data_IF_803431496416
#
_entry.id   IF_803431496416
#
_cell.length_a   1.000
_cell.length_b   1.000
_cell.length_c   1.000
_cell.angle_alpha   90.00
_cell.angle_beta   90.00
_cell.angle_gamma   90.00
#
_symmetry.space_group_name_H-M   'P 1'
#
loop_
_entity.id
_entity.type
_entity.pdbx_description
1 polymer ?
#
# COMPACT_ATOMS: atom_id res chain seq x y z
N UNK A 1 19.09 -12.42 -13.86
CA UNK A 1 19.25 -11.04 -13.32
C UNK A 1 17.04 -10.54 -13.64
N UNK A 2 16.59 -10.53 -12.39
CA UNK A 2 15.42 -9.16 -12.23
C UNK A 2 15.43 -8.33 -13.50
N UNK A 3 14.11 -8.49 -13.99
CA UNK A 3 13.92 -7.29 -15.06
C UNK A 3 12.82 -6.55 -14.39
N UNK A 4 12.41 -5.22 -14.55
CA UNK A 4 11.42 -4.50 -14.34
C UNK A 4 11.11 -3.55 -15.35
N UNK A 5 9.61 -3.52 -15.02
CA UNK A 5 8.97 -3.42 -16.34
C UNK A 5 7.79 -1.82 -15.85
N UNK A 6 7.33 -1.07 -16.54
CA UNK A 6 6.54 0.08 -16.08
C UNK A 6 5.53 -0.39 -17.57
N UNK A 7 4.29 0.24 -17.30
CA UNK A 7 3.39 0.65 -18.61
C UNK A 7 3.35 2.18 -18.84
N UNK A 8 4.08 2.72 -18.06
CA UNK A 8 3.95 3.91 -17.82
C UNK A 8 5.14 5.10 -17.62
N UNK A 9 6.04 5.02 -18.84
CA UNK A 9 7.28 5.31 -19.18
C UNK A 9 7.44 7.06 -18.60
N UNK A 10 6.33 7.56 -18.80
CA UNK A 10 6.13 9.07 -18.17
C UNK A 10 6.44 9.25 -16.93
N UNK A 11 6.22 8.59 -16.00
CA UNK A 11 6.22 8.28 -14.44
C UNK A 11 8.25 8.57 -14.65
N UNK A 12 8.73 8.34 -15.21
CA UNK A 12 10.37 8.25 -14.65
C UNK A 12 10.96 9.44 -15.40
N UNK A 13 9.94 10.49 -16.02
CA UNK A 13 10.46 12.00 -16.40
C UNK A 13 9.46 13.23 -16.28
N UNK A 14 9.08 12.47 -14.87
CA UNK A 14 8.73 13.40 -13.90
C UNK A 14 9.02 15.27 -14.23
N UNK A 15 8.13 16.25 -14.01
CA UNK A 15 8.49 17.34 -13.98
C UNK A 15 9.35 18.26 -12.88
N UNK A 16 10.40 18.85 -12.68
CA UNK A 16 10.67 19.11 -11.40
C UNK A 16 10.53 19.88 -10.79
N UNK A 17 9.03 20.71 -10.76
CA UNK A 17 7.64 21.21 -9.93
C UNK A 17 6.92 19.81 -9.69
N UNK A 18 6.77 19.71 -8.22
CA UNK A 18 6.36 18.67 -7.53
C UNK A 18 5.01 19.25 -7.16
N UNK A 19 4.14 18.83 -7.43
CA UNK A 19 2.63 18.88 -7.27
C UNK A 19 1.94 17.73 -6.59
N UNK A 20 1.67 17.27 -5.34
CA UNK A 20 1.02 16.36 -4.78
C UNK A 20 -0.36 16.24 -5.60
N UNK A 21 -1.17 17.20 -5.94
CA UNK A 21 -2.49 16.85 -6.58
C UNK A 21 -2.15 16.02 -7.65
N UNK A 22 -1.08 16.63 -8.65
CA UNK A 22 -0.35 15.51 -9.64
C UNK A 22 -0.92 14.07 -9.26
N UNK A 23 -0.54 13.09 -8.03
CA UNK A 23 -0.74 11.79 -7.93
C UNK A 23 -1.92 11.55 -7.12
N UNK A 24 -3.17 12.38 -7.12
CA UNK A 24 -4.30 12.54 -7.09
C UNK A 24 -5.06 10.56 -7.73
N UNK A 25 -5.49 10.47 -7.13
CA UNK A 25 -6.53 8.87 -7.66
C UNK A 25 -7.58 9.08 -7.31
N UNK A 26 -8.09 8.82 -9.01
CA UNK A 26 -9.47 9.34 -9.63
C UNK A 26 -10.12 7.69 -9.73
N UNK A 27 -9.36 7.06 -9.76
CA UNK A 27 -10.23 5.83 -10.26
C UNK A 27 -9.42 4.30 -9.31
N UNK A 28 -9.91 3.52 -8.77
CA UNK A 28 -9.17 3.10 -8.08
C UNK A 28 -10.23 1.18 -8.12
N UNK A 29 -9.53 0.70 -8.17
CA UNK A 29 -10.37 -0.82 -8.47
C UNK A 29 -9.58 -1.58 -7.52
N UNK A 30 -10.54 -2.39 -6.60
CA UNK A 30 -9.99 -3.53 -5.66
C UNK A 30 -11.00 -4.56 -4.56
N UNK A 31 -10.65 -5.21 -4.78
CA UNK A 31 -11.29 -6.51 -4.05
C UNK A 31 -12.35 -6.55 -4.58
N UNK A 32 -12.98 -6.27 -5.65
CA UNK A 32 -14.28 -6.48 -6.63
C UNK A 32 -15.02 -4.97 -6.77
N UNK A 33 -14.63 -3.86 -5.83
CA UNK A 33 -14.94 -2.87 -6.01
C UNK A 33 -14.50 -1.72 -6.28
N UNK A 34 -15.16 -0.83 -7.19
CA UNK A 34 -14.60 0.25 -8.04
C UNK A 34 -15.10 1.37 -7.46
N UNK A 35 -13.97 2.31 -6.81
CA UNK A 35 -14.52 3.78 -7.19
C UNK A 35 -13.83 4.61 -7.69
N UNK A 36 -14.80 6.01 -8.67
CA UNK A 36 -14.38 6.28 -9.41
C UNK A 36 -14.49 8.25 -9.18
N UNK A 37 -14.07 9.16 -9.34
CA UNK A 37 -14.63 10.36 -9.54
C UNK A 37 -14.95 11.05 -10.76
N UNK A 38 -15.93 11.48 -10.89
CA UNK A 38 -16.20 12.03 -12.02
C UNK A 38 -15.73 13.13 -12.47
N UNK A 39 -16.15 13.95 -13.78
CA UNK A 39 -16.42 15.08 -13.96
C UNK A 39 -16.72 16.36 -13.37
N UNK A 40 -17.17 16.14 -12.38
CA UNK A 40 -18.08 17.12 -11.43
C UNK A 40 -17.78 17.12 -10.37
N UNK A 41 -16.65 15.71 -10.06
CA UNK A 41 -16.29 15.91 -8.87
C UNK A 41 -16.88 14.65 -7.54
N UNK A 42 -17.93 14.17 -8.14
CA UNK A 42 -18.62 13.10 -7.27
C UNK A 42 -17.64 11.86 -7.72
N UNK A 43 -17.62 11.76 -6.22
CA UNK A 43 -17.16 10.27 -5.90
C UNK A 43 -18.59 9.30 -6.39
N UNK A 44 -18.29 8.12 -7.38
CA UNK A 44 -18.93 7.03 -7.09
C UNK A 44 -18.10 5.64 -6.64
N UNK A 45 -18.94 5.02 -6.40
CA UNK A 45 -18.36 3.44 -5.66
C UNK A 45 -19.35 2.57 -6.42
N UNK A 46 -18.97 0.99 -6.30
CA UNK A 46 -19.58 -0.13 -7.16
C UNK A 46 -19.16 -1.35 -6.54
N UNK A 47 -19.29 -1.65 -6.51
CA UNK A 47 -19.41 -4.07 -6.37
C UNK A 47 -19.76 -3.98 -4.51
N UNK A 48 -19.32 -4.50 -3.59
CA UNK A 48 -19.73 -5.03 -2.16
C UNK A 48 -20.19 -4.37 -1.32
N UNK A 49 -20.66 -4.13 -0.46
CA UNK A 49 -21.31 -3.28 0.97
C UNK A 49 -20.97 -4.16 1.78
N UNK A 50 -20.51 -5.55 1.91
CA UNK A 50 -20.28 -6.47 3.40
C UNK A 50 -19.96 -5.19 4.71
N UNK A 51 -18.74 -4.87 4.04
CA UNK A 51 -17.46 -4.00 5.47
C UNK A 51 -18.30 -2.65 5.44
N UNK A 52 -19.62 -2.03 5.00
CA UNK A 52 -19.75 -0.34 4.64
C UNK A 52 -19.15 0.05 3.91
N UNK A 53 -18.09 -0.80 2.81
CA UNK A 53 -16.87 0.17 2.76
C UNK A 53 -17.69 0.87 1.32
N UNK A 54 -18.72 0.92 1.00
CA UNK A 54 -19.19 1.87 -0.09
C UNK A 54 -19.70 3.34 0.44
N UNK A 55 -19.90 3.12 2.38
CA UNK A 55 -20.37 4.46 2.71
C UNK A 55 -21.65 5.05 2.32
N UNK A 56 -22.58 4.12 1.81
CA UNK A 56 -23.78 4.64 1.27
C UNK A 56 -24.86 4.40 2.41
N UNK A 57 -25.02 4.11 3.68
CA UNK A 57 -25.44 3.96 4.91
C UNK A 57 -26.67 3.12 4.39
N UNK A 58 -26.08 1.30 4.31
CA UNK A 58 -26.74 0.48 3.98
C UNK A 58 -26.68 -0.33 5.75
N UNK A 59 -26.57 -0.25 6.07
CA UNK A 59 -26.38 -1.03 7.43
C UNK A 59 -27.12 -2.64 7.17
N UNK A 60 -28.06 -3.08 6.53
CA UNK A 60 -28.75 -3.90 5.73
C UNK A 60 -27.96 -5.37 5.39
N UNK A 61 -26.90 -4.42 4.23
CA UNK A 61 -25.82 -4.66 3.49
C UNK A 61 -24.66 -5.82 4.99
N UNK A 62 -24.51 -5.28 5.97
CA UNK A 62 -23.74 -5.23 6.68
C UNK A 62 -23.20 -7.04 7.23
N UNK A 63 -22.23 -7.44 7.13
CA UNK A 63 -22.33 -8.97 7.07
C UNK A 63 -23.10 -9.92 6.71
N UNK A 64 -23.68 -9.44 5.52
CA UNK A 64 -24.92 -10.53 4.53
C UNK A 64 -24.31 -10.57 3.67
N UNK A 65 -24.14 -12.09 3.25
CA UNK A 65 -23.05 -12.60 2.29
C UNK A 65 -24.46 -12.91 1.29
N UNK A 66 -25.27 -12.41 1.55
CA UNK A 66 -26.60 -12.86 0.43
C UNK A 66 -27.23 -11.67 -0.59
N UNK A 67 -26.22 -10.53 -0.15
CA UNK A 67 -26.32 -9.32 -0.30
C UNK A 67 -25.81 -9.22 -1.82
N UNK A 68 -26.63 -8.66 -3.07
CA UNK A 68 -26.04 -8.65 -4.15
C UNK A 68 -25.06 -7.90 -4.17
N UNK A 69 -24.17 -7.66 -5.00
CA UNK A 69 -23.25 -6.14 -5.26
C UNK A 69 -24.06 -5.18 -6.08
N UNK A 70 -23.49 -4.27 -5.71
CA UNK A 70 -24.11 -3.14 -6.65
C UNK A 70 -23.54 -2.79 -7.79
N UNK A 71 -24.04 -3.05 -8.71
CA UNK A 71 -23.46 -2.99 -10.25
C UNK A 71 -24.05 -1.44 -10.81
N UNK A 72 -24.72 -1.11 -10.42
CA UNK A 72 -24.97 0.27 -10.98
C UNK A 72 -23.88 1.19 -9.77
N UNK A 73 -23.75 2.26 -10.51
CA UNK A 73 -22.00 3.19 -9.52
C UNK A 73 -23.53 3.68 -8.74
N UNK A 74 -23.18 3.96 -7.01
CA UNK A 74 -23.53 4.42 -5.87
C UNK A 74 -23.14 5.79 -5.88
N UNK A 75 -23.74 6.71 -5.78
CA UNK A 75 -23.22 8.51 -4.99
C UNK A 75 -22.95 7.94 -3.50
N UNK A 76 -21.42 8.61 -3.85
CA UNK A 76 -21.03 8.70 -1.98
C UNK A 76 -20.86 10.18 -1.32
N UNK A 77 -20.36 10.69 -2.16
CA UNK A 77 -19.78 12.58 -2.43
C UNK A 77 -19.30 12.84 -2.99
N UNK A 78 -19.84 14.42 -2.68
CA UNK A 78 -19.22 14.92 -3.46
C UNK A 78 -18.06 16.05 -3.28
N UNK A 79 -17.74 17.59 -4.12
CA UNK A 79 -16.15 17.57 -4.14
C UNK A 79 -15.01 16.87 -3.89
N UNK A 80 -14.89 16.12 -4.59
CA UNK A 80 -13.97 14.93 -3.93
C UNK A 80 -12.98 15.01 -5.19
N UNK A 81 -11.27 15.01 -4.68
CA UNK A 81 -10.49 14.73 -5.55
C UNK A 81 -9.65 13.81 -5.25
N UNK A 82 -9.59 13.22 -4.54
CA UNK A 82 -8.99 11.96 -4.07
C UNK A 82 -9.88 10.54 -3.62
N UNK A 83 -8.97 9.47 -4.20
CA UNK A 83 -10.04 8.52 -3.72
C UNK A 83 -8.90 7.39 -3.17
N UNK A 84 -8.78 6.54 -2.17
CA UNK A 84 -8.40 4.94 -1.66
C UNK A 84 -8.63 4.06 -1.35
N UNK A 85 -8.38 2.74 -1.13
CA UNK A 85 -9.06 1.86 -0.29
C UNK A 85 -8.70 0.85 0.03
N UNK A 86 -8.51 0.38 1.08
CA UNK A 86 -7.69 -0.68 1.90
C UNK A 86 -7.60 -1.76 0.69
N UNK A 87 -5.96 -2.37 0.66
CA UNK A 87 -6.55 -3.77 -0.20
C UNK A 87 -6.84 -4.76 0.14
N UNK A 88 -7.51 -4.95 0.70
CA UNK A 88 -8.05 -6.09 1.07
C UNK A 88 -9.92 -5.42 1.25
N UNK A 89 -10.42 -4.62 0.67
CA UNK A 89 -11.02 -4.01 0.34
C UNK A 89 -11.92 -3.62 1.44
N UNK A 90 -11.66 -3.80 2.74
CA UNK A 90 -12.38 -3.55 4.43
C UNK A 90 -12.66 -1.87 4.17
N UNK A 91 -12.48 -1.22 3.87
CA UNK A 91 -12.67 0.27 4.12
C UNK A 91 -12.31 1.14 2.91
N UNK A 92 -12.76 2.79 2.60
CA UNK A 92 -12.20 3.46 1.41
C UNK A 92 -12.25 4.67 2.49
N UNK A 93 -11.51 5.67 1.68
CA UNK A 93 -11.00 6.98 2.37
C UNK A 93 -10.95 7.88 1.05
N UNK A 94 -11.56 9.03 1.30
CA UNK A 94 -11.35 10.21 0.32
C UNK A 94 -11.47 11.88 0.79
N UNK A 95 -10.77 12.17 -0.21
CA UNK A 95 -10.06 13.75 0.07
C UNK A 95 -11.52 14.57 -0.51
N UNK A 96 -11.59 15.28 -0.21
CA UNK A 96 -12.61 17.09 -0.62
C UNK A 96 -11.01 18.23 -1.29
N UNK A 97 -12.08 19.05 -1.94
CA UNK A 97 -11.10 19.79 -2.49
C UNK A 97 -10.89 20.64 -1.37
N UNK A 98 -11.55 20.72 -0.03
CA UNK A 98 -11.08 21.49 1.09
C UNK A 98 -10.34 20.89 1.71
N UNK A 99 -9.86 19.75 1.61
CA UNK A 99 -8.63 19.25 1.98
C UNK A 99 -9.24 18.46 3.92
N UNK A 100 -10.26 18.29 3.41
CA UNK A 100 -11.43 17.04 4.89
C UNK A 100 -11.24 15.58 3.73
N UNK A 101 -10.54 15.04 4.96
CA UNK A 101 -10.45 13.30 4.99
C UNK A 101 -11.94 12.86 5.43
N UNK A 102 -12.41 11.67 4.64
CA UNK A 102 -13.45 11.34 5.04
C UNK A 102 -12.99 9.33 4.75
N UNK A 103 -13.82 8.97 5.60
CA UNK A 103 -14.03 7.19 5.44
C UNK A 103 -14.81 6.40 5.82
N UNK A 104 -15.14 4.92 5.09
CA UNK A 104 -16.13 4.55 5.26
C UNK A 104 -15.65 2.96 5.64
N UNK A 105 -16.23 2.35 5.70
CA UNK A 105 -16.27 0.80 6.16
C UNK A 105 -15.65 0.31 7.03
N UNK A 106 -14.57 -1.06 7.60
CA UNK A 106 -14.27 -1.87 8.42
C UNK A 106 -13.54 -0.97 9.25
N UNK A 107 -13.59 -0.25 11.12
CA UNK A 107 -13.25 0.10 11.23
C UNK A 107 -11.55 -0.51 12.04
N UNK A 108 -10.95 -0.96 11.30
CA UNK A 108 -9.76 -1.37 12.20
C UNK A 108 -9.01 -1.12 12.70
N UNK A 109 -8.83 -1.83 13.75
CA UNK A 109 -7.82 -0.33 15.10
C UNK A 109 -8.28 0.83 14.71
N UNK A 110 -8.75 1.07 15.30
CA UNK A 110 -9.55 2.87 14.94
C UNK A 110 -9.38 3.13 13.86
N UNK A 111 -9.20 2.77 13.00
CA UNK A 111 -8.51 3.51 11.47
C UNK A 111 -9.83 4.72 10.61
N UNK A 112 -11.21 4.27 11.08
CA UNK A 112 -11.89 5.32 11.28
C UNK A 112 -12.37 6.35 11.90
N UNK A 113 -11.46 6.51 13.03
CA UNK A 113 -12.04 7.61 13.99
C UNK A 113 -12.96 6.90 15.40
N UNK A 114 -13.19 6.01 14.92
CA UNK A 114 -13.88 5.01 16.23
C UNK A 114 -13.16 4.20 16.88
N UNK A 115 -14.14 3.78 18.23
CA UNK A 115 -13.28 3.36 19.09
C UNK A 115 -12.99 1.99 18.43
N UNK A 116 -11.83 0.95 19.01
CA UNK A 116 -11.56 -0.16 18.46
C UNK A 116 -12.32 -1.17 18.73
N UNK A 117 -12.76 -2.42 18.61
CA UNK A 117 -13.74 -3.11 19.05
C UNK A 117 -12.96 -4.55 19.02
N UNK A 118 -13.12 -5.54 20.27
CA UNK A 118 -12.29 -6.58 20.43
C UNK A 118 -12.17 -8.01 18.97
N UNK A 119 -11.14 -7.70 18.91
CA UNK A 119 -10.98 -9.01 17.15
C UNK A 119 -11.66 -8.41 15.95
N UNK A 120 -11.20 -7.06 15.68
CA UNK A 120 -11.55 -6.44 14.56
C UNK A 120 -11.34 -6.45 13.48
N UNK A 121 -9.54 -7.20 13.92
CA UNK A 121 -9.12 -7.91 12.44
C UNK A 121 -9.60 -9.24 11.93
N UNK A 122 -10.37 -10.18 13.01
CA UNK A 122 -10.87 -11.36 12.90
C UNK A 122 -12.40 -11.15 12.22
N UNK A 123 -13.16 -9.57 12.75
CA UNK A 123 -14.56 -9.73 12.42
C UNK A 123 -14.90 -8.24 11.22
N UNK A 124 -14.35 -7.79 10.58
CA UNK A 124 -14.38 -6.31 10.61
C UNK A 124 -16.02 -5.81 10.20
N UNK A 125 -16.30 -6.65 10.15
CA UNK A 125 -18.12 -6.25 10.07
C UNK A 125 -18.63 -6.05 10.92
N UNK A 126 -18.14 -5.97 11.88
CA UNK A 126 -18.86 -5.83 13.39
C UNK A 126 -18.40 -4.64 13.57
N UNK A 127 -17.77 -4.07 13.19
CA UNK A 127 -17.32 -2.38 13.49
C UNK A 127 -17.16 -1.76 12.76
N UNK A 128 -18.29 -1.42 12.26
CA UNK A 128 -18.25 -0.65 10.82
C UNK A 128 -18.03 1.26 10.70
N UNK A 129 -17.95 1.78 10.00
CA UNK A 129 -18.84 3.21 9.71
C UNK A 129 -19.38 3.22 8.44
N UNK A 130 -20.71 3.11 8.34
CA UNK A 130 -21.61 2.82 7.33
C UNK A 130 -21.78 4.37 6.42
N UNK A 131 -21.57 5.55 7.05
CA UNK A 131 -21.54 6.77 6.05
C UNK A 131 -20.42 7.13 6.36
N UNK A 132 -19.78 8.23 5.53
CA UNK A 132 -18.52 8.77 5.65
C UNK A 132 -18.23 9.31 6.66
N UNK A 133 -17.24 9.12 7.38
CA UNK A 133 -16.85 10.74 8.63
C UNK A 133 -15.93 11.37 8.44
N UNK A 134 -15.58 12.50 8.77
CA UNK A 134 -14.79 13.25 9.28
C UNK A 134 -13.69 12.41 9.95
N UNK A 135 -12.31 12.27 9.51
CA UNK A 135 -11.24 12.12 10.18
C UNK A 135 -9.69 12.75 10.70
N UNK A 136 -9.73 14.12 9.10
CA UNK A 136 -8.76 14.83 9.59
C UNK A 136 -9.00 15.80 8.40
N UNK A 137 -8.76 16.91 9.01
CA UNK A 137 -8.75 18.30 8.18
C UNK A 137 -7.83 18.88 8.05
N UNK A 138 -7.05 20.06 6.64
CA UNK A 138 -6.21 20.38 6.27
C UNK A 138 -5.03 19.32 6.04
N UNK A 139 -5.71 18.78 5.14
CA UNK A 139 -4.94 17.74 4.35
C UNK A 139 -4.41 17.56 2.94
N UNK A 140 -3.81 17.33 2.12
CA UNK A 140 -3.27 17.41 1.13
C UNK A 140 -2.96 16.18 0.18
N UNK A 141 -2.93 15.04 1.21
CA UNK A 141 -3.32 14.13 0.57
C UNK A 141 -3.32 13.24 1.41
N UNK A 142 -3.79 11.81 0.62
CA UNK A 142 -3.57 10.18 1.89
C UNK A 142 -3.35 8.88 0.69
N UNK A 143 -2.80 7.58 1.57
CA UNK A 143 -2.62 6.51 1.35
C UNK A 143 -3.60 5.67 2.23
N UNK A 144 -4.44 4.73 1.09
CA UNK A 144 -4.74 3.25 2.29
C UNK A 144 -3.54 2.02 2.27
N UNK A 145 -3.18 1.57 3.45
CA UNK A 145 -2.72 0.12 3.74
C UNK A 145 -4.04 -0.78 3.46
N UNK A 146 -3.54 -2.27 3.62
CA UNK A 146 -4.77 -2.99 4.36
C UNK A 146 -5.57 -2.75 5.46
N UNK A 147 -4.53 -2.55 6.66
CA UNK A 147 -4.89 -2.58 7.82
C UNK A 147 -4.15 -0.86 8.25
N UNK A 148 -3.65 0.09 7.57
CA UNK A 148 -3.46 0.88 7.96
C UNK A 148 -3.60 2.43 7.23
N UNK A 149 -3.01 3.76 7.49
CA UNK A 149 -3.50 4.95 6.52
C UNK A 149 -1.95 5.90 7.04
N UNK A 150 -1.77 6.22 5.80
CA UNK A 150 -1.44 7.82 6.00
C UNK A 150 -1.57 8.86 5.13
N UNK A 151 -1.52 9.99 5.66
CA UNK A 151 -1.94 11.30 5.33
C UNK A 151 -1.01 12.34 5.45
N UNK A 152 -0.84 12.97 4.43
CA UNK A 152 0.13 14.52 4.55
C UNK A 152 -1.39 15.80 5.08
N UNK A 153 -0.91 16.43 5.63
CA UNK A 153 -0.99 17.95 6.01
C UNK A 153 -0.47 19.31 5.19
N UNK A 154 -1.66 20.13 5.05
CA UNK A 154 -0.74 21.05 4.19
C UNK A 154 0.62 21.77 4.55
N UNK A 155 0.84 21.64 5.84
CA UNK A 155 1.36 22.37 6.73
C UNK A 155 3.18 21.33 6.63
N UNK A 156 2.75 20.06 5.74
CA UNK A 156 3.93 19.08 5.51
C UNK A 156 4.02 18.16 6.71
N UNK A 157 3.14 17.78 7.47
CA UNK A 157 3.13 16.70 8.86
C UNK A 157 2.59 15.59 8.35
N UNK A 158 3.28 14.72 8.11
CA UNK A 158 2.98 13.41 8.04
C UNK A 158 2.13 12.44 9.15
N UNK A 159 1.30 11.86 8.68
CA UNK A 159 0.66 10.97 9.77
C UNK A 159 0.35 9.66 9.40
N UNK A 160 0.36 8.50 10.42
CA UNK A 160 0.52 7.16 10.29
C UNK A 160 -0.40 6.84 10.88
N UNK A 161 -1.34 5.79 10.96
CA UNK A 161 -2.27 5.30 11.91
C UNK A 161 -2.64 4.05 11.45
N UNK A 162 -3.26 2.93 12.37
CA UNK A 162 -3.96 1.43 12.11
C UNK A 162 -2.60 0.71 12.36
N UNK A 163 -2.76 -0.48 11.60
CA UNK A 163 -1.46 -1.59 12.32
C UNK A 163 -0.73 -2.21 11.18
N UNK A 164 0.78 -1.88 11.40
CA UNK A 164 1.62 -3.08 10.88
C UNK A 164 1.43 -4.19 11.74
N UNK A 165 1.57 -5.40 10.24
CA UNK A 165 1.97 -6.63 11.01
C UNK A 165 3.30 -6.77 10.40
N UNK A 166 4.30 -7.69 11.43
CA UNK A 166 5.45 -8.00 11.41
C UNK A 166 5.38 -9.30 10.30
N UNK A 167 6.45 -9.11 9.52
CA UNK A 167 6.69 -10.08 8.38
C UNK A 167 6.42 -11.92 9.00
N UNK A 168 6.67 -11.96 10.30
CA UNK A 168 6.19 -12.84 11.03
C UNK A 168 4.75 -13.16 11.43
N UNK A 169 4.22 -14.23 10.30
CA UNK A 169 2.74 -14.58 10.53
C UNK A 169 2.45 -15.17 12.20
N UNK A 170 3.34 -15.45 13.30
CA UNK A 170 3.00 -15.36 14.30
C UNK A 170 2.92 -13.95 15.06
N UNK A 171 2.68 -13.09 14.56
CA UNK A 171 3.11 -11.79 15.07
C UNK A 171 1.26 -11.22 14.88
N UNK A 172 0.57 -11.98 14.60
CA UNK A 172 -0.78 -10.87 14.47
C UNK A 172 -1.33 -10.77 16.03
N UNK A 173 -0.19 -11.04 16.73
CA UNK A 173 -0.74 -10.81 18.29
C UNK A 173 0.55 -10.50 19.48
N UNK A 174 1.60 -10.24 18.46
CA UNK A 174 3.08 -10.50 18.99
C UNK A 174 3.57 -9.35 19.11
N UNK A 175 4.96 -9.49 19.69
CA UNK A 175 5.93 -8.24 19.91
C UNK A 175 6.45 -8.12 18.20
N UNK A 176 6.32 -6.44 17.97
CA UNK A 176 7.16 -6.05 16.52
C UNK A 176 6.10 -5.34 15.76
N UNK A 177 4.80 -5.18 16.32
CA UNK A 177 3.58 -4.75 15.57
C UNK A 177 3.78 -3.08 15.78
N UNK A 178 3.63 -2.79 15.04
CA UNK A 178 3.65 -1.24 15.39
C UNK A 178 2.10 -0.56 15.06
N UNK A 179 1.53 0.37 16.17
CA UNK A 179 0.36 -0.28 15.96
C UNK A 179 -0.56 1.70 16.73
N UNK A 180 -1.13 2.52 15.95
CA UNK A 180 -1.93 3.34 16.64
C UNK A 180 -3.18 3.66 16.11
N UNK A 181 -3.65 3.48 17.41
CA UNK A 181 -5.78 3.56 17.10
C UNK A 181 -6.24 5.35 16.54
N UNK A 182 -5.20 6.25 16.52
CA UNK A 182 -5.54 7.31 16.10
C UNK A 182 -4.37 8.00 15.15
N UNK A 183 -4.75 9.02 14.58
CA UNK A 183 -3.65 9.83 13.42
C UNK A 183 -2.68 9.92 14.68
N UNK A 184 -1.36 9.24 14.28
CA UNK A 184 0.02 9.32 14.80
C UNK A 184 1.06 9.93 14.28
N UNK A 185 1.77 11.61 14.32
CA UNK A 185 2.86 12.47 14.01
C UNK A 185 3.97 11.91 13.51
N UNK A 186 4.45 11.24 12.61
CA UNK A 186 5.23 10.53 11.84
C UNK A 186 6.42 11.31 11.67
N UNK A 187 6.42 12.41 11.28
CA UNK A 187 7.35 13.24 10.19
C UNK A 187 6.78 14.44 10.43
N UNK A 188 7.72 15.30 10.20
CA UNK A 188 7.58 17.10 9.25
C UNK A 188 8.60 17.21 8.14
N UNK A 189 7.95 18.18 7.46
CA UNK A 189 8.18 18.76 6.41
C UNK A 189 8.14 17.57 4.93
N UNK A 190 7.54 17.00 5.37
CA UNK A 190 7.13 16.31 4.42
C UNK A 190 6.36 16.80 3.19
N UNK A 191 6.50 15.96 1.93
CA UNK A 191 5.83 16.45 -0.04
C UNK A 191 5.39 15.27 -0.34
N UNK A 192 5.07 14.21 0.06
CA UNK A 192 5.24 12.74 -0.55
C UNK A 192 4.92 11.97 0.83
N UNK A 193 3.65 10.96 0.94
CA UNK A 193 3.70 9.62 1.43
C UNK A 193 3.03 8.77 1.01
N UNK A 194 3.38 7.44 1.02
CA UNK A 194 2.74 6.23 0.75
C UNK A 194 3.00 5.18 1.74
N UNK A 195 2.10 4.41 1.91
CA UNK A 195 2.01 3.17 2.26
C UNK A 195 1.38 1.66 1.57
N UNK A 196 2.04 0.66 2.21
CA UNK A 196 1.40 -0.96 1.79
C UNK A 196 0.89 -1.37 3.64
N UNK A 197 0.64 -2.50 3.40
CA UNK A 197 0.19 -3.46 4.48
C UNK A 197 1.08 -3.17 5.77
N UNK A 198 2.82 -3.39 5.33
CA UNK A 198 3.82 -3.63 5.97
C UNK A 198 4.68 -2.42 6.07
N UNK A 199 4.63 -1.42 5.65
CA UNK A 199 5.90 -0.53 5.17
C UNK A 199 4.94 1.06 4.83
N UNK A 200 5.49 2.08 5.19
CA UNK A 200 5.26 3.28 4.82
C UNK A 200 6.66 4.10 4.32
N UNK A 201 6.70 5.03 3.32
CA UNK A 201 7.39 5.96 2.96
C UNK A 201 6.91 7.42 3.00
N UNK A 202 7.82 8.52 3.08
CA UNK A 202 7.77 9.81 3.20
C UNK A 202 8.99 10.61 2.35
N UNK A 203 8.78 11.24 1.52
CA UNK A 203 9.61 12.32 1.24
C UNK A 203 9.65 13.77 1.82
N UNK A 204 10.82 14.29 2.32
CA UNK A 204 10.75 15.65 2.97
C UNK A 204 11.13 16.48 1.56
N UNK A 205 10.71 18.13 1.86
CA UNK A 205 10.84 19.09 1.25
C UNK A 205 12.32 18.86 0.41
N UNK A 206 13.72 18.86 1.43
CA UNK A 206 14.86 18.82 1.05
C UNK A 206 15.09 17.63 0.20
N UNK A 207 14.27 16.32 -0.39
CA UNK A 207 14.41 15.23 -0.96
C UNK A 207 14.88 14.10 -0.49
N UNK A 208 14.71 13.69 1.21
CA UNK A 208 15.11 12.88 2.05
C UNK A 208 14.47 12.29 1.92
N UNK A 209 14.44 10.53 1.54
CA UNK A 209 13.20 9.22 2.07
C UNK A 209 13.74 9.02 3.68
N UNK A 210 12.46 8.95 4.38
CA UNK A 210 11.94 8.15 5.33
C UNK A 210 11.10 6.71 5.08
N UNK A 211 11.61 5.65 5.78
CA UNK A 211 10.70 4.80 5.49
C UNK A 211 10.38 4.03 7.03
N UNK A 212 9.51 3.34 7.79
CA UNK A 212 9.17 2.73 8.57
C UNK A 212 8.18 1.38 8.48
N UNK A 213 8.46 0.72 9.11
CA UNK A 213 7.91 -0.62 9.02
C UNK A 213 8.43 -2.12 9.35
N UNK A 214 8.18 -2.93 7.98
CA UNK A 214 8.25 -4.45 8.00
C UNK A 214 10.01 -4.18 7.11
N UNK A 215 10.83 -4.20 6.99
CA UNK A 215 12.82 -4.50 7.41
C UNK A 215 13.08 -6.36 7.23
N UNK A 216 12.46 -6.55 6.92
CA UNK A 216 13.17 -7.91 7.41
C UNK A 216 13.77 -8.25 6.43
N UNK A 217 13.39 -8.22 4.67
CA UNK A 217 14.20 -8.37 3.60
C UNK A 217 15.14 -6.66 3.04
N UNK A 218 15.11 -5.98 3.39
CA UNK A 218 15.83 -4.88 3.93
C UNK A 218 14.66 -3.96 2.81
N UNK A 219 13.43 -4.18 2.42
CA UNK A 219 12.37 -3.83 1.80
C UNK A 219 12.22 -2.17 2.17
N UNK A 220 12.41 -1.72 3.56
CA UNK A 220 12.81 -0.39 3.86
C UNK A 220 14.19 0.41 3.13
N UNK A 221 15.18 -0.63 2.63
CA UNK A 221 16.00 0.33 2.76
C UNK A 221 17.21 0.63 3.28
N UNK A 222 16.60 0.51 4.93
CA UNK A 222 17.55 0.93 5.88
C UNK A 222 18.44 -0.51 6.29
N UNK A 223 20.01 0.12 5.86
CA UNK A 223 20.82 -1.09 5.85
C UNK A 223 21.44 -1.57 7.77
N UNK A 224 20.75 -1.05 8.75
CA UNK A 224 21.09 -1.40 9.83
C UNK A 224 20.24 -2.33 10.46
N UNK A 225 20.79 -3.23 11.34
CA UNK A 225 20.32 -4.45 12.38
C UNK A 225 18.70 -4.39 12.64
N UNK A 226 17.79 -3.29 12.45
CA UNK A 226 16.11 -3.68 12.59
C UNK A 226 15.75 -4.11 11.64
N UNK A 227 15.20 -5.09 11.56
CA UNK A 227 14.07 -6.05 10.55
C UNK A 227 12.50 -5.42 10.78
N UNK A 228 12.38 -4.42 11.88
CA UNK A 228 11.22 -3.32 11.67
C UNK A 228 11.37 -1.84 12.50
N UNK A 229 11.33 -1.45 11.82
CA UNK A 229 11.23 0.11 12.01
C UNK A 229 9.56 0.52 12.62
N UNK A 230 9.96 0.97 13.80
CA UNK A 230 8.93 1.27 14.61
C UNK A 230 8.89 2.91 14.58
N UNK A 231 9.66 3.72 14.37
CA UNK A 231 10.02 5.25 13.54
C UNK A 231 10.78 5.35 12.40
N UNK A 232 10.12 6.61 11.69
CA UNK A 232 10.98 6.80 10.35
C UNK A 232 12.55 7.06 10.54
N UNK A 233 13.01 5.78 9.33
CA UNK A 233 14.62 6.17 9.84
C UNK A 233 14.92 7.01 7.90
N UNK A 234 16.20 7.77 7.77
CA UNK A 234 16.12 8.01 7.17
C UNK A 234 17.26 7.35 6.19
N UNK A 235 16.78 6.72 4.95
CA UNK A 235 17.50 5.90 4.19
C UNK A 235 17.87 5.96 2.95
N UNK A 236 17.32 7.36 2.31
CA UNK A 236 18.16 8.39 1.10
C UNK A 236 18.16 9.93 1.26
N UNK A 237 18.99 10.55 0.41
CA UNK A 237 18.51 11.43 -0.13
C UNK A 237 18.69 11.91 -1.65
N UNK A 238 18.34 13.01 -1.68
CA UNK A 238 17.98 13.15 -3.74
C UNK A 238 17.16 12.40 -4.07
N UNK A 239 15.61 11.95 -3.21
CA UNK A 239 14.85 11.21 -3.80
C UNK A 239 13.76 12.14 -4.20
N UNK A 240 13.72 12.17 -5.52
CA UNK A 240 12.36 12.58 -6.29
C UNK A 240 10.58 12.11 -5.85
N UNK A 241 10.93 10.25 -6.44
CA UNK A 241 9.48 9.66 -5.43
C UNK A 241 10.06 8.66 -5.59
N UNK A 242 9.10 7.36 -4.70
CA UNK A 242 9.12 6.27 -4.20
C UNK A 242 7.67 5.94 -4.31
N UNK A 243 7.92 4.33 -4.78
CA UNK A 243 7.12 3.45 -4.73
C UNK A 243 7.18 2.05 -3.97
N UNK A 244 6.21 1.71 -2.97
CA UNK A 244 6.16 0.89 -2.39
C UNK A 244 5.67 -0.62 -3.11
N UNK A 245 6.20 -1.28 -3.39
CA UNK A 245 5.48 -2.63 -4.12
C UNK A 245 5.10 -3.61 -3.05
N UNK A 246 3.91 -4.15 -3.02
CA UNK A 246 3.99 -5.45 -2.65
C UNK A 246 2.81 -6.38 -3.17
N UNK A 247 3.28 -7.59 -3.34
CA UNK A 247 2.39 -8.30 -4.73
C UNK A 247 1.74 -9.12 -3.46
N UNK A 248 0.41 -9.74 -3.81
CA UNK A 248 -0.09 -10.45 -2.90
C UNK A 248 -0.74 -9.87 -1.41
N UNK A 249 -1.02 -9.43 -1.45
CA UNK A 249 -1.64 -8.30 -0.01
C UNK A 249 -2.75 -9.67 0.34
N UNK A 250 -3.75 -10.30 -0.47
CA UNK A 250 -4.10 -11.06 -0.06
C UNK A 250 -4.44 -12.52 0.10
N UNK A 251 -3.24 -12.48 -0.18
CA UNK A 251 -2.51 -14.26 0.33
C UNK A 251 -2.27 -14.62 1.71
N UNK A 252 -2.18 -13.11 2.50
CA UNK A 252 -2.06 -13.40 4.32
C UNK A 252 -3.08 -13.08 4.21
N UNK A 253 -4.64 -12.97 3.93
CA UNK A 253 -5.38 -12.52 4.78
C UNK A 253 -6.82 -14.21 4.58
N UNK A 254 -6.29 -14.61 3.56
CA UNK A 254 -7.36 -15.46 2.99
C UNK A 254 -7.35 -17.01 3.48
N UNK A 255 -6.69 -17.42 4.22
CA UNK A 255 -6.55 -18.36 5.52
C UNK A 255 -5.21 -18.78 6.01
N UNK A 256 -4.79 -17.53 7.16
CA UNK A 256 -4.43 -17.88 8.32
C UNK A 256 -4.38 -18.87 9.04
N UNK A 257 -5.60 -19.52 8.62
CA UNK A 257 -5.55 -21.00 9.66
C UNK A 257 -4.66 -21.97 9.09
N UNK A 258 -5.37 -21.89 7.60
CA UNK A 258 -4.27 -22.74 6.64
C UNK A 258 -3.10 -22.97 5.65
N UNK A 259 -2.50 -21.83 5.77
CA UNK A 259 -1.58 -21.39 4.99
C UNK A 259 -0.25 -21.73 5.92
N UNK A 260 0.35 -23.12 5.68
CA UNK A 260 1.45 -23.46 5.49
C UNK A 260 2.65 -22.52 5.78
N UNK A 261 3.19 -22.32 6.92
CA UNK A 261 4.26 -20.90 6.70
C UNK A 261 5.23 -21.33 5.53
N UNK A 262 5.70 -22.34 4.97
CA UNK A 262 6.57 -22.57 4.04
C UNK A 262 5.82 -22.18 2.67
N UNK A 263 4.65 -21.96 2.44
CA UNK A 263 3.81 -21.64 1.34
C UNK A 263 3.94 -20.16 1.22
N UNK A 264 4.52 -19.21 2.21
CA UNK A 264 5.00 -17.86 1.68
C UNK A 264 6.35 -17.16 1.08
N UNK A 265 6.15 -18.07 -0.08
CA UNK A 265 7.14 -17.91 -1.08
C UNK A 265 6.70 -16.47 -1.82
N UNK A 266 5.39 -16.26 -1.62
CA UNK A 266 4.73 -15.12 -2.27
C UNK A 266 5.55 -13.74 -1.43
N UNK A 267 6.48 -13.41 -0.07
CA UNK A 267 7.16 -12.65 0.68
C UNK A 267 8.26 -12.00 -0.36
N UNK A 268 8.90 -12.77 -1.47
CA UNK A 268 9.69 -12.81 -2.27
C UNK A 268 9.65 -11.18 -3.14
N UNK A 269 8.72 -10.34 -3.25
CA UNK A 269 7.90 -9.71 -3.93
C UNK A 269 7.80 -8.35 -3.20
N UNK A 270 9.04 -7.93 -2.17
CA UNK A 270 8.28 -6.61 -1.30
C UNK A 270 9.12 -5.71 -1.56
N UNK A 271 9.29 -5.09 -2.59
CA UNK A 271 10.37 -4.17 -2.89
C UNK A 271 9.83 -2.61 -2.76
N UNK A 272 10.85 -1.80 -2.89
CA UNK A 272 10.96 -0.12 -2.52
C UNK A 272 11.58 0.47 -4.00
N UNK A 273 11.13 1.33 -5.05
CA UNK A 273 11.47 1.62 -5.79
C UNK A 273 12.03 2.39 -5.64
N UNK A 274 12.52 3.78 -6.41
CA UNK A 274 12.97 5.16 -5.53
C UNK A 274 13.35 5.94 -7.64
N UNK A 275 13.16 6.96 -7.51
CA UNK A 275 13.26 8.09 -8.35
C UNK A 275 14.08 9.06 -7.70
N UNK A 276 15.55 9.08 -8.42
CA UNK A 276 16.25 10.38 -7.69
C UNK A 276 16.35 11.76 -8.54
N UNK A 277 16.27 12.98 -8.01
CA UNK A 277 16.51 13.85 -8.96
C UNK A 277 17.21 14.09 -10.05
N UNK A 278 18.50 13.64 -10.24
CA UNK A 278 19.21 13.17 -11.27
C UNK A 278 18.55 12.18 -12.23
N UNK A 279 17.38 11.37 -11.99
CA UNK A 279 16.27 10.67 -12.88
C UNK A 279 17.35 9.21 -13.04
N UNK A 280 17.66 9.03 -11.64
CA UNK A 280 18.22 7.55 -11.81
C UNK A 280 17.27 6.50 -10.96
N UNK A 281 17.21 5.69 -11.00
CA UNK A 281 16.24 4.39 -10.75
C UNK A 281 17.25 3.52 -9.68
N UNK A 282 16.90 3.23 -8.28
CA UNK A 282 16.86 2.29 -7.40
C UNK A 282 15.87 1.31 -6.76
N UNK A 283 16.24 0.53 -6.34
CA UNK A 283 15.66 -0.34 -5.49
C UNK A 283 16.24 -1.18 -4.48
N UNK A 284 15.51 -1.39 -3.17
CA UNK A 284 15.95 -2.44 -2.40
C UNK A 284 15.04 -3.16 -1.90
N UNK A 285 15.38 -4.27 -1.49
CA UNK A 285 14.02 -5.55 -0.99
C UNK A 285 14.38 -6.97 -1.79
N UNK A 286 13.72 -7.69 -2.03
CA UNK A 286 13.36 -9.08 -2.36
C UNK A 286 14.43 -8.67 -3.76
N UNK A 287 15.30 -10.35 -3.79
CA UNK A 287 16.05 -10.42 -5.36
C UNK A 287 16.40 -9.19 -6.30
N UNK A 288 16.35 -8.18 -5.63
CA UNK A 288 17.28 -7.18 -6.67
C UNK A 288 18.47 -6.88 -6.12
N UNK A 289 19.45 -8.08 -6.10
CA UNK A 289 21.07 -8.14 -6.25
C UNK A 289 21.52 -9.28 -5.11
N UNK A 290 22.63 -9.41 -4.84
CA UNK A 290 23.45 -10.19 -4.36
C UNK A 290 24.14 -9.53 -3.35
N UNK A 291 24.37 -7.87 -3.15
CA UNK A 291 25.30 -7.21 -2.25
C UNK A 291 24.51 -7.31 -0.89
N UNK A 292 23.76 -7.99 -0.47
CA UNK A 292 23.76 -8.29 0.98
C UNK A 292 23.00 -9.42 1.52
N UNK A 293 23.43 -10.16 1.84
CA UNK A 293 23.15 -11.19 3.17
C UNK A 293 22.58 -11.18 4.63
N UNK A 294 21.52 -10.78 4.27
CA UNK A 294 20.76 -10.62 6.01
C UNK A 294 20.63 -12.49 6.16
N UNK A 295 21.05 -12.61 7.67
CA UNK A 295 20.20 -13.75 7.95
C UNK A 295 18.60 -13.49 7.83
N UNK A 296 17.79 -13.98 7.87
CA UNK A 296 16.40 -13.88 8.07
C UNK A 296 16.11 -14.66 9.06
N UNK A 297 15.12 -14.54 9.76
CA UNK A 297 15.02 -15.41 10.68
C UNK A 297 14.67 -17.05 10.17
N UNK A 298 14.32 -17.35 8.87
CA UNK A 298 14.12 -18.35 8.35
C UNK A 298 15.91 -19.11 8.15
N UNK A 299 16.45 -18.61 8.30
CA UNK A 299 17.79 -19.22 8.18
C UNK A 299 18.81 -18.88 6.84
N UNK A 300 20.03 -18.54 5.98
CA UNK A 300 20.25 -18.59 4.80
C UNK A 300 19.61 -19.91 4.18
N UNK A 301 19.30 -19.38 2.81
CA UNK A 301 18.14 -19.90 2.60
C UNK A 301 18.58 -21.20 1.52
N UNK A 302 19.51 -22.43 2.36
CA UNK A 302 20.14 -23.37 1.71
C UNK A 302 19.45 -24.69 1.67
N UNK A 303 18.44 -24.39 3.16
CA UNK A 303 17.73 -25.96 3.57
C UNK A 303 16.20 -25.79 3.45
N UNK A 304 15.16 -24.94 2.79
CA UNK A 304 14.43 -24.51 2.32
C UNK A 304 13.56 -25.38 0.98
N UNK A 305 13.27 -26.37 2.09
CA UNK A 305 12.25 -26.93 0.34
C UNK A 305 11.14 -26.86 -0.06
N UNK A 306 11.15 -25.63 0.09
CA UNK A 306 10.14 -24.51 -1.18
C UNK A 306 10.68 -25.10 -2.61
N UNK A 307 10.06 -24.64 -3.98
CA UNK A 307 10.31 -25.04 -4.97
C UNK A 307 11.55 -23.85 -5.31
N UNK A 308 12.59 -23.85 -6.07
CA UNK A 308 13.42 -22.86 -6.44
C UNK A 308 12.70 -21.30 -7.22
N UNK A 309 11.83 -21.77 -7.61
CA UNK A 309 10.93 -20.72 -8.40
C UNK A 309 10.27 -19.91 -7.26
N UNK A 310 10.14 -20.33 -6.08
CA UNK A 310 9.71 -19.55 -4.74
C UNK A 310 10.63 -19.05 -3.54
N UNK A 311 11.72 -19.26 -3.97
CA UNK A 311 12.85 -18.70 -2.84
C UNK A 311 13.05 -17.07 -2.89
N UNK A 312 13.17 -16.36 -1.96
CA UNK A 312 13.93 -15.54 -1.68
C UNK A 312 15.36 -15.80 -1.65
N UNK A 313 15.81 -15.87 -2.76
CA UNK A 313 17.23 -16.48 -2.30
C UNK A 313 18.17 -15.06 -2.02
N UNK A 314 18.25 -13.72 -2.86
CA UNK A 314 18.58 -12.85 -2.44
C UNK A 314 17.62 -11.36 -2.27
N UNK A 315 17.91 -10.67 -1.62
CA UNK A 315 17.53 -9.35 -0.95
C UNK A 315 18.45 -8.42 -0.52
N UNK A 316 18.26 -7.03 -0.79
CA UNK A 316 18.96 -6.05 -0.49
C UNK A 316 18.63 -4.78 0.30
N UNK A 317 19.30 -4.63 1.48
CA UNK A 317 18.97 -3.65 2.45
C UNK A 317 19.76 -2.62 1.81
N UNK A 318 20.18 -2.35 1.17
CA UNK A 318 21.05 -1.23 0.01
C UNK A 318 20.30 -0.99 -1.21
N UNK A 319 19.58 0.51 -1.18
CA UNK A 319 19.38 0.58 -2.62
C UNK A 319 19.99 0.86 -3.42
N UNK A 320 20.06 -0.58 -4.50
CA UNK A 320 21.00 -0.95 -6.09
C UNK A 320 20.16 -0.36 -7.28
N UNK A 321 20.68 0.24 -7.92
CA UNK A 321 20.66 0.94 -9.43
C UNK A 321 19.94 0.02 -9.89
N UNK A 322 18.98 0.15 -10.89
CA UNK A 322 17.84 -0.47 -11.45
C UNK A 322 18.05 -0.14 -13.12
N UNK A 323 17.81 -1.06 -13.87
CA UNK A 323 17.13 -0.38 -14.93
C UNK A 323 15.20 -0.47 -15.18
N UNK A 324 14.52 0.17 -15.67
CA UNK A 324 13.19 0.16 -15.43
C UNK A 324 12.80 -0.26 -17.60
N UNK A 325 12.52 -0.88 -17.73
CA UNK A 325 11.84 -0.76 -19.48
C UNK A 325 10.40 -0.76 -19.38
N UNK A 326 10.05 -0.43 -20.29
CA UNK A 326 8.36 -0.35 -20.68
C UNK A 326 8.30 -1.57 -20.97
N UNK A 327 6.82 -2.10 -20.55
CA UNK A 327 5.94 -2.98 -20.67
C UNK A 327 5.32 -2.92 -22.33
N UNK A 328 5.67 -3.82 -22.76
CA UNK A 328 5.34 -3.84 -24.56
C UNK A 328 4.65 -4.97 -24.39
N UNK A 329 2.96 -5.10 -24.49
CA UNK A 329 1.87 -6.26 -24.48
C UNK A 329 2.34 -7.23 -25.66
N UNK A 330 2.27 -8.30 -25.38
CA UNK A 330 2.19 -9.75 -26.61
C UNK A 330 1.22 -9.28 -27.28
N UNK A 331 1.47 -9.31 -28.20
CA UNK A 331 0.25 -9.11 -29.20
C UNK A 331 -0.90 -11.14 -29.33
N UNK A 332 -0.30 -11.77 -28.15
CA UNK A 332 -0.26 -13.37 -28.04
C UNK A 332 -0.18 -13.82 -26.62
N UNK A 333 -1.88 -14.13 -26.23
CA UNK A 333 -1.79 -14.45 -24.23
C UNK A 333 -1.46 -15.68 -23.81
N UNK A 334 -1.10 -16.68 -25.30
CA UNK A 334 -0.83 -17.75 -25.28
C UNK A 334 0.61 -18.51 -24.76
N UNK A 335 1.71 -17.88 -24.81
CA UNK A 335 3.26 -18.38 -24.04
C UNK A 335 2.85 -17.81 -22.04
N UNK A 336 3.45 -18.57 -22.14
CA UNK A 336 3.62 -19.14 -20.48
C UNK A 336 4.34 -18.14 -19.40
N UNK A 337 4.00 -17.65 -17.86
CA UNK A 337 3.77 -16.87 -17.79
C UNK A 337 5.53 -16.92 -17.06
N UNK A 338 6.27 -16.27 -17.71
CA UNK A 338 7.56 -16.41 -17.47
C UNK A 338 8.15 -15.85 -15.87
N UNK A 339 7.40 -15.42 -15.18
CA UNK A 339 7.93 -15.24 -13.83
C UNK A 339 8.33 -13.90 -13.38
N UNK A 340 8.54 -13.42 -14.67
CA UNK A 340 8.49 -11.81 -14.60
C UNK A 340 8.26 -11.05 -13.95
N UNK A 341 8.44 -10.21 -12.78
CA UNK A 341 7.49 -9.24 -12.37
C UNK A 341 7.61 -7.94 -12.47
N UNK A 342 6.11 -8.01 -13.30
CA UNK A 342 5.53 -6.54 -13.82
C UNK A 342 5.23 -5.56 -12.39
N UNK A 343 6.04 -4.36 -12.78
CA UNK A 343 5.88 -2.90 -11.75
C UNK A 343 4.47 -2.25 -11.56
N UNK A 344 3.45 -2.55 -11.03
CA UNK A 344 2.86 -0.82 -10.92
C UNK A 344 3.18 -0.44 -10.53
N UNK A 345 3.28 1.13 -10.56
CA UNK A 345 3.71 2.37 -11.02
C UNK A 345 2.44 2.87 -10.22
N UNK A 346 2.69 3.21 -9.03
CA UNK A 346 1.26 3.48 -8.42
C UNK A 346 1.45 4.74 -8.40
N UNK A 347 0.45 5.57 -9.48
CA UNK A 347 0.27 6.94 -9.43
C UNK A 347 -0.53 7.94 -10.55
N UNK A 348 -1.13 7.14 -11.64
CA UNK A 348 -1.57 7.07 -12.24
C UNK A 348 -2.44 5.58 -13.03
N UNK A 349 -3.64 5.99 -13.46
CA UNK A 349 -4.96 5.14 -13.26
C UNK A 349 -3.96 4.27 -14.29
N UNK A 350 -2.55 3.31 -14.40
CA UNK A 350 -2.64 1.96 -15.01
C UNK A 350 -4.07 0.98 -14.73
N UNK A 351 -5.06 1.32 -15.76
CA UNK A 351 -6.28 0.30 -15.80
C UNK A 351 -5.09 -0.76 -16.91
N UNK A 352 -5.44 -1.96 -16.32
CA UNK A 352 -5.43 -3.37 -17.48
C UNK A 352 -3.89 -4.45 -16.72
N UNK A 353 -3.30 -3.79 -15.74
CA UNK A 353 -3.04 -5.22 -15.39
C UNK A 353 -3.78 -6.17 -13.85
N UNK A 354 -4.66 -6.42 -14.36
CA UNK A 354 -5.40 -7.09 -14.04
C UNK A 354 -5.49 -8.58 -15.34
N UNK A 355 -4.35 -9.21 -15.04
CA UNK A 355 -4.62 -10.93 -15.46
C UNK A 355 -2.87 -10.98 -15.56
#
# INVERSE_FOLDING_TARGET
>A
KKEFYTTDMSLLNQPEDFHISDYYITNKVIAGNRYYIDENHVLWGQGMNYYAQLGINHPEDVGNWYHEEYMEPQKIAEHVVHVDASANGYFMMYLTENGELYGAGANLQGILGKEPGENDAMNPQQNVVNQPKLLMSDVSYMRAGATCAVALKKNGEAYWWGEFMSGEASSIYGEGTLMYTEPHKMLDQAIYVTTTNRRSAAITVNGDLYTWGDNTYGQCGYTGEKTFLTEPEKVMENVRMVWCDEIEQNAIWTDLANVNPNDYGTTCYDDTFILTKDGKMYAAGTNIGTDSKRNTPYGEGEDDERSDENKCTTYSAKFLPIEVKEYVPESNPTEEYTGEKKIQIEGTAAEGLAE
#
